data_IF_378842032440
#
_entry.id   IF_378842032440
#
_cell.length_a   1.000
_cell.length_b   1.000
_cell.length_c   1.000
_cell.angle_alpha   90.00
_cell.angle_beta   90.00
_cell.angle_gamma   90.00
#
_symmetry.space_group_name_H-M   'P 1'
#
loop_
_entity.id
_entity.type
_entity.pdbx_description
1 polymer ?
#
# COMPACT_ATOMS: atom_id res chain seq x y z
N UNK A 1 -10.34 7.92 -11.91
CA UNK A 1 -10.02 7.25 -10.79
C UNK A 1 -10.76 7.70 -9.55
N UNK A 2 -10.96 7.26 -8.59
CA UNK A 2 -11.53 6.78 -7.21
C UNK A 2 -10.32 7.13 -6.79
N UNK A 3 -10.15 8.44 -6.65
CA UNK A 3 -8.99 9.28 -5.93
C UNK A 3 -9.40 8.89 -4.46
N UNK A 4 -8.26 8.08 -4.04
CA UNK A 4 -8.59 7.82 -2.48
C UNK A 4 -8.25 8.55 -1.51
N UNK A 5 -9.05 9.77 -0.99
CA UNK A 5 -8.57 10.49 -0.41
C UNK A 5 -7.61 10.30 0.95
N UNK A 6 -6.22 10.79 1.24
CA UNK A 6 -5.17 10.76 1.92
C UNK A 6 -6.08 10.32 3.22
N UNK A 7 -5.81 9.48 3.66
CA UNK A 7 -6.44 9.76 5.69
C UNK A 7 -5.98 10.88 6.32
N UNK A 8 -6.27 10.99 7.03
CA UNK A 8 -6.24 12.50 8.31
C UNK A 8 -5.25 11.60 8.96
N UNK A 9 -4.17 11.95 9.58
CA UNK A 9 -3.13 11.27 9.76
C UNK A 9 -3.20 12.42 11.18
N UNK A 10 -3.76 12.83 11.24
CA UNK A 10 -3.64 14.07 12.67
C UNK A 10 -4.63 14.00 13.31
N UNK A 11 -5.51 12.85 13.32
CA UNK A 11 -6.03 12.30 14.56
C UNK A 11 -6.20 12.62 15.61
N UNK A 12 -6.42 12.34 16.81
CA UNK A 12 -5.93 12.10 18.37
C UNK A 12 -4.80 11.10 18.37
N UNK A 13 -5.60 10.10 18.17
CA UNK A 13 -5.14 8.49 17.95
C UNK A 13 -3.71 8.69 17.30
N UNK A 14 -3.85 8.51 16.21
CA UNK A 14 -2.17 8.91 15.18
C UNK A 14 -1.91 9.61 15.93
N UNK A 15 -1.93 10.89 16.26
CA UNK A 15 -1.00 12.16 16.91
C UNK A 15 -0.27 11.45 18.36
N UNK A 16 -1.23 10.71 18.99
CA UNK A 16 -0.61 10.11 20.01
C UNK A 16 0.24 8.58 20.04
N UNK A 17 0.24 7.95 18.96
CA UNK A 17 1.01 6.78 18.42
C UNK A 17 2.49 6.98 18.55
N UNK A 18 2.79 5.58 18.82
CA UNK A 18 4.46 6.00 19.26
C UNK A 18 5.64 5.87 17.49
N UNK A 19 6.29 6.04 17.75
CA UNK A 19 7.01 5.66 16.83
C UNK A 19 7.61 4.45 16.34
N UNK A 20 7.28 4.29 15.24
CA UNK A 20 7.57 2.37 14.92
C UNK A 20 8.54 1.91 15.35
N UNK A 21 9.51 0.97 15.76
CA UNK A 21 10.23 0.15 15.88
C UNK A 21 11.33 0.07 14.98
N UNK A 22 12.25 -0.03 14.95
CA UNK A 22 13.23 -0.22 13.53
C UNK A 22 14.35 -1.25 14.42
N UNK A 23 14.79 -2.35 13.39
CA UNK A 23 15.59 -3.57 13.88
C UNK A 23 16.47 -3.62 12.79
N UNK A 24 17.93 -3.98 12.71
CA UNK A 24 19.28 -4.34 11.74
C UNK A 24 18.61 -5.63 11.44
N UNK A 25 18.27 -6.03 10.05
CA UNK A 25 18.69 -6.99 9.00
C UNK A 25 20.00 -7.70 9.77
N UNK A 26 19.43 -8.93 10.09
CA UNK A 26 20.66 -10.05 10.58
C UNK A 26 21.74 -10.65 9.72
N UNK A 27 21.00 -10.15 8.12
CA UNK A 27 21.83 -11.39 6.90
C UNK A 27 20.90 -10.46 5.78
N UNK A 28 21.86 -10.36 4.55
CA UNK A 28 21.39 -10.26 3.41
C UNK A 28 20.30 -11.22 2.72
N UNK A 29 19.40 -10.67 2.58
CA UNK A 29 18.09 -11.09 1.85
C UNK A 29 17.10 -11.82 3.44
N UNK A 30 17.85 -11.66 4.34
CA UNK A 30 17.19 -12.04 5.52
C UNK A 30 16.35 -10.50 6.40
N UNK A 31 15.41 -11.00 6.80
CA UNK A 31 14.43 -9.67 7.70
C UNK A 31 14.51 -10.56 9.02
N UNK A 32 14.22 -9.35 10.16
CA UNK A 32 14.34 -9.64 11.43
C UNK A 32 12.77 -10.54 11.81
N UNK A 33 12.66 -11.14 12.99
CA UNK A 33 11.56 -11.55 13.19
C UNK A 33 10.68 -10.32 13.84
N UNK A 34 9.51 -10.98 13.60
CA UNK A 34 8.28 -10.00 13.64
C UNK A 34 8.57 -8.48 12.48
N UNK A 35 8.91 -8.62 11.73
CA UNK A 35 9.18 -7.44 10.77
C UNK A 35 7.61 -7.17 10.13
N UNK A 36 6.87 -5.98 9.76
CA UNK A 36 5.78 -6.25 9.40
C UNK A 36 6.06 -5.99 7.78
N UNK A 37 5.34 -7.35 7.22
CA UNK A 37 4.75 -7.75 6.19
C UNK A 37 4.23 -6.98 5.32
N UNK A 38 3.92 -6.02 3.82
CA UNK A 38 3.58 -4.64 3.75
C UNK A 38 2.00 -5.24 3.05
N UNK A 39 0.84 -4.90 2.92
CA UNK A 39 -0.45 -5.07 1.73
C UNK A 39 0.17 -4.10 0.64
N UNK A 40 -1.00 -4.30 -0.43
CA UNK A 40 -1.17 -3.71 -1.64
C UNK A 40 -1.71 -2.65 -1.21
N UNK A 41 -2.04 -2.25 0.44
CA UNK A 41 -2.78 -0.89 0.90
C UNK A 41 -2.26 0.21 1.44
N UNK A 42 -2.33 1.60 0.92
CA UNK A 42 -2.00 2.43 1.72
C UNK A 42 -1.02 2.39 2.69
N UNK A 43 -0.02 2.57 3.20
CA UNK A 43 0.89 2.05 4.56
C UNK A 43 1.43 3.04 5.18
N UNK A 44 1.14 4.05 5.99
CA UNK A 44 2.21 4.75 6.95
C UNK A 44 3.01 4.03 8.00
N UNK A 45 4.42 4.82 7.87
CA UNK A 45 5.00 4.45 9.32
C UNK A 45 5.59 5.91 10.15
N UNK A 46 5.08 5.93 11.67
CA UNK A 46 5.40 6.96 12.28
C UNK A 46 7.37 7.14 12.56
N UNK A 47 7.84 7.99 12.07
CA UNK A 47 9.42 8.29 12.03
C UNK A 47 9.31 9.52 12.71
N UNK A 48 10.24 9.49 13.75
CA UNK A 48 10.53 11.01 14.37
C UNK A 48 9.40 11.56 14.63
N UNK A 49 8.35 11.56 15.06
CA UNK A 49 6.81 11.84 15.01
C UNK A 49 6.07 12.01 13.58
N UNK A 50 6.52 11.95 13.07
CA UNK A 50 5.78 11.81 11.43
C UNK A 50 5.36 11.01 11.05
N UNK A 51 4.31 10.88 10.34
CA UNK A 51 3.80 9.71 9.55
C UNK A 51 4.09 10.29 8.04
N UNK A 52 5.03 9.25 7.50
CA UNK A 52 5.69 8.84 6.37
C UNK A 52 5.13 7.39 5.23
N UNK A 53 4.98 7.77 4.33
CA UNK A 53 4.40 6.60 3.81
C UNK A 53 5.86 6.24 2.89
N UNK A 54 5.66 4.68 2.41
CA UNK A 54 6.86 4.25 1.73
C UNK A 54 7.83 4.52 0.55
N UNK A 55 8.56 4.72 -0.42
CA UNK A 55 9.24 4.83 -1.57
C UNK A 55 8.89 2.93 -2.17
N UNK A 56 7.63 3.78 -3.52
CA UNK A 56 7.47 2.46 -4.26
C UNK A 56 6.49 1.12 -3.39
N UNK A 57 5.33 1.28 -2.78
CA UNK A 57 4.62 0.67 -2.47
C UNK A 57 3.72 -0.39 -2.80
N UNK A 58 3.96 -1.24 -2.32
CA UNK A 58 4.01 -2.97 -2.42
C UNK A 58 3.05 -3.90 -1.47
N UNK A 59 2.55 -5.14 -1.94
CA UNK A 59 2.30 -6.49 -1.32
C UNK A 59 4.07 -6.88 -1.16
N UNK A 60 3.86 -7.93 -0.31
CA UNK A 60 4.74 -8.70 0.07
C UNK A 60 6.47 -8.26 0.30
N UNK A 61 6.38 -7.28 0.99
CA UNK A 61 8.17 -6.36 1.39
C UNK A 61 7.75 -5.93 2.66
N UNK A 62 8.93 -5.37 3.01
CA UNK A 62 9.60 -5.11 4.34
C UNK A 62 9.67 -3.51 4.12
N UNK A 63 9.35 -2.89 5.48
CA UNK A 63 9.64 -1.54 5.30
C UNK A 63 11.35 -1.23 6.16
N UNK A 64 12.04 -0.47 4.84
CA UNK A 64 13.36 -0.11 5.32
C UNK A 64 13.06 1.23 5.40
N UNK A 65 14.53 1.52 6.20
CA UNK A 65 14.61 2.96 6.55
C UNK A 65 16.15 2.92 5.72
N UNK A 66 16.56 3.32 4.58
CA UNK A 66 17.94 3.74 3.97
C UNK A 66 18.85 4.64 5.01
N UNK A 67 20.18 5.08 4.07
CA UNK A 67 21.50 5.82 4.95
C UNK A 67 20.79 6.63 4.82
N UNK A 68 19.93 7.74 4.09
CA UNK A 68 19.88 8.97 4.02
C UNK A 68 18.31 9.34 4.77
N UNK A 69 17.84 8.61 5.32
CA UNK A 69 16.54 8.15 6.67
C UNK A 69 14.95 8.24 5.63
N UNK A 70 15.36 7.42 4.09
CA UNK A 70 13.96 7.80 3.29
C UNK A 70 13.97 5.80 3.11
N UNK A 71 11.77 6.06 3.61
CA UNK A 71 11.26 5.04 3.65
C UNK A 71 10.93 3.63 2.73
N UNK A 72 11.38 2.87 2.51
CA UNK A 72 10.97 2.23 1.29
C UNK A 72 10.31 1.04 1.60
N UNK A 73 9.59 0.57 0.63
CA UNK A 73 8.70 -0.78 0.81
C UNK A 73 9.80 -1.30 -0.32
N UNK A 74 10.76 -2.89 0.68
CA UNK A 74 11.67 -3.50 -0.38
C UNK A 74 11.54 -5.26 -0.33
N UNK A 75 11.39 -5.51 -1.42
CA UNK A 75 11.33 -6.85 -1.17
C UNK A 75 12.51 -7.87 -0.47
N UNK A 76 12.30 -8.82 0.43
CA UNK A 76 13.21 -9.14 1.34
C UNK A 76 14.84 -9.82 0.82
N UNK A 77 14.48 -10.32 -0.52
CA UNK A 77 15.91 -10.89 -0.98
C UNK A 77 16.29 -9.13 -1.54
N UNK A 78 16.57 -8.28 -1.10
CA UNK A 78 17.15 -6.63 -1.44
C UNK A 78 17.59 -6.29 -0.09
N UNK A 79 17.10 -7.02 0.98
CA UNK A 79 17.43 -5.97 1.83
C UNK A 79 18.69 -6.80 2.45
N UNK A 80 20.03 -5.33 2.71
CA UNK A 80 20.86 -5.54 2.67
C UNK A 80 21.42 -6.20 4.64
N UNK A 81 22.51 -6.72 4.94
CA UNK A 81 22.79 -7.05 6.74
C UNK A 81 23.19 -5.18 7.04
N UNK A 82 21.79 -5.05 7.89
CA UNK A 82 22.04 -4.22 8.81
C UNK A 82 21.34 -2.87 8.71
N UNK A 83 20.34 -3.00 7.15
CA UNK A 83 19.87 -1.92 7.20
C UNK A 83 18.15 -1.64 7.98
N UNK A 84 17.68 -0.66 9.14
CA UNK A 84 16.74 -0.90 10.00
C UNK A 84 15.83 -1.29 9.10
N UNK A 85 14.99 -2.50 9.52
CA UNK A 85 13.69 -3.04 9.36
C UNK A 85 12.69 -2.54 10.01
N UNK A 86 11.48 -2.28 9.92
CA UNK A 86 10.37 -2.08 10.57
C UNK A 86 9.87 -3.32 11.07
N UNK A 87 9.35 -3.60 12.78
CA UNK A 87 9.18 -4.83 13.00
C UNK A 87 7.57 -4.47 14.24
N UNK A 88 6.29 -5.08 13.76
CA UNK A 88 5.60 -4.95 14.26
C UNK A 88 4.48 -5.86 13.21
N UNK A 89 3.32 -5.64 14.14
CA UNK A 89 1.88 -6.03 13.92
C UNK A 89 0.99 -5.62 13.32
N UNK A 90 0.74 -4.81 14.49
CA UNK A 90 -0.48 -4.08 14.36
C UNK A 90 -0.46 -2.91 13.15
N UNK A 91 -1.85 -2.81 12.76
CA UNK A 91 -1.71 -2.04 11.42
C UNK A 91 -3.03 -0.82 11.42
N UNK A 92 -3.24 -0.34 12.89
CA UNK A 92 -4.08 0.59 13.43
C UNK A 92 -2.86 1.93 14.13
N UNK A 93 -1.85 1.42 13.87
CA UNK A 93 -0.99 2.83 13.92
C UNK A 93 -0.55 2.53 16.03
N UNK A 94 -0.87 1.72 16.98
CA UNK A 94 -0.22 1.10 17.74
C UNK A 94 1.16 1.20 18.29
N UNK A 95 1.77 0.71 16.84
CA UNK A 95 2.83 0.05 16.73
C UNK A 95 4.00 0.70 15.91
N UNK A 96 3.25 2.30 15.64
CA UNK A 96 3.60 3.20 14.74
C UNK A 96 3.58 2.73 13.09
N UNK A 97 2.81 2.10 12.90
CA UNK A 97 2.81 1.35 11.54
C UNK A 97 0.84 1.33 11.04
N UNK A 98 0.62 2.20 10.60
CA UNK A 98 -0.85 2.46 9.86
C UNK A 98 -1.03 1.87 8.38
N UNK A 99 -2.19 1.05 8.11
CA UNK A 99 -2.90 1.02 6.87
C UNK A 99 -4.12 1.30 6.85
N UNK A 100 -4.55 2.14 5.80
CA UNK A 100 -5.68 3.12 5.21
C UNK A 100 -6.40 1.75 4.80
N UNK A 101 -7.36 0.79 5.53
CA UNK A 101 -8.03 0.13 4.85
C UNK A 101 -9.36 0.60 4.40
N UNK A 102 -10.07 1.95 4.67
CA UNK A 102 -10.97 2.98 3.98
C UNK A 102 -11.14 3.23 2.80
N UNK A 103 -9.45 3.24 1.85
CA UNK A 103 -9.36 2.87 0.64
C UNK A 103 -10.06 2.68 -0.37
N UNK A 104 -10.61 1.28 0.22
CA UNK A 104 -11.22 0.22 -0.91
C UNK A 104 -12.90 0.15 -0.13
N UNK A 105 -12.95 0.67 0.96
CA UNK A 105 -14.88 0.38 1.33
C UNK A 105 -15.92 1.27 0.19
N UNK A 106 -16.18 0.58 -0.52
CA UNK A 106 -17.08 0.61 -1.66
C UNK A 106 -17.85 0.08 -0.80
N UNK A 107 -18.96 0.27 -0.15
CA UNK A 107 -19.80 -0.24 0.48
C UNK A 107 -21.19 -0.36 0.28
N UNK A 108 -21.90 -1.88 0.83
CA UNK A 108 -22.78 -2.16 0.34
C UNK A 108 -23.56 -3.90 0.73
N UNK A 109 -23.41 -3.39 2.63
CA UNK A 109 -23.96 -4.57 2.89
C UNK A 109 -25.39 -5.26 3.31
N UNK A 110 -25.73 -4.65 2.04
CA UNK A 110 -27.67 -4.88 1.53
C UNK A 110 -27.83 -6.33 0.75
N UNK A 111 -28.57 -7.42 0.86
CA UNK A 111 -28.96 -8.91 -0.09
C UNK A 111 -28.99 -8.86 -1.22
N UNK A 112 -27.52 -8.97 -2.49
CA UNK A 112 -27.98 -8.98 -3.84
C UNK A 112 -27.38 -10.21 -4.48
N UNK A 113 -28.15 -10.50 -5.74
CA UNK A 113 -27.53 -11.33 -6.59
C UNK A 113 -27.20 -10.66 -7.86
N UNK A 114 -26.17 -11.89 -7.93
CA UNK A 114 -24.90 -11.67 -9.09
C UNK A 114 -23.62 -11.23 -8.22
N UNK A 115 -23.28 -11.14 -7.34
CA UNK A 115 -22.87 -10.10 -6.41
C UNK A 115 -20.92 -11.15 -6.40
N UNK A 116 -20.84 -12.20 -7.61
CA UNK A 116 -19.63 -12.27 -7.22
C UNK A 116 -18.84 -11.14 -8.00
N UNK A 117 -17.85 -10.86 -7.59
CA UNK A 117 -16.86 -10.08 -8.60
C UNK A 117 -16.79 -10.08 -10.10
N UNK A 118 -16.17 -11.40 -10.46
CA UNK A 118 -16.23 -12.27 -12.26
C UNK A 118 -17.73 -13.04 -12.61
N UNK A 119 -17.73 -12.26 -14.23
CA UNK A 119 -19.07 -13.54 -14.47
C UNK A 119 -18.99 -12.47 -15.83
N UNK A 120 -19.44 -13.62 -17.11
CA UNK A 120 -19.68 -13.54 -18.24
C UNK A 120 -20.82 -13.10 -18.69
N UNK A 121 -21.53 -12.54 -17.61
CA UNK A 121 -23.12 -12.18 -17.58
C UNK A 121 -23.12 -11.06 -17.51
N UNK A 122 -21.83 -10.40 -16.88
CA UNK A 122 -21.99 -9.02 -16.26
C UNK A 122 -22.03 -7.83 -17.95
N UNK A 123 -22.88 -7.09 -18.03
CA UNK A 123 -22.81 -6.04 -18.76
C UNK A 123 -21.47 -4.91 -18.54
N UNK A 124 -20.31 -5.05 -19.66
CA UNK A 124 -19.33 -4.49 -19.92
C UNK A 124 -19.63 -3.02 -20.27
N UNK A 125 -19.53 -1.88 -19.34
CA UNK A 125 -19.75 -0.37 -19.55
C UNK A 125 -18.42 0.28 -20.63
N UNK A 126 -18.02 0.26 -21.91
CA UNK A 126 -17.07 0.44 -23.07
C UNK A 126 -17.39 2.18 -23.01
N UNK A 127 -18.13 2.71 -22.94
CA UNK A 127 -18.44 4.15 -22.80
C UNK A 127 -17.43 4.72 -21.10
N UNK A 128 -17.69 3.82 -20.10
CA UNK A 128 -17.04 4.21 -19.22
C UNK A 128 -15.74 3.80 -19.17
N UNK A 129 -15.33 2.93 -19.06
CA UNK A 129 -13.70 2.67 -20.21
C UNK A 129 -13.18 3.57 -20.78
N UNK A 130 -13.39 4.10 -22.18
CA UNK A 130 -12.93 5.03 -22.91
C UNK A 130 -13.20 6.40 -21.90
N UNK A 131 -14.09 6.92 -21.21
CA UNK A 131 -13.59 7.68 -20.68
C UNK A 131 -12.44 8.12 -19.27
N UNK A 132 -12.16 6.93 -18.94
CA UNK A 132 -11.49 6.56 -17.60
C UNK A 132 -10.17 6.83 -18.30
N UNK A 133 -9.81 6.71 -19.74
CA UNK A 133 -8.82 6.71 -20.42
C UNK A 133 -8.51 8.00 -20.59
N UNK A 134 -9.70 8.91 -20.79
CA UNK A 134 -9.72 10.03 -21.45
C UNK A 134 -9.30 11.08 -20.41
N UNK A 135 -10.04 10.87 -19.59
CA UNK A 135 -9.93 11.54 -17.89
C UNK A 135 -8.07 11.42 -17.32
N UNK A 136 -7.76 10.09 -17.46
CA UNK A 136 -6.41 10.08 -17.18
C UNK A 136 -4.99 10.52 -18.04
N UNK A 137 -5.55 10.46 -19.42
CA UNK A 137 -4.64 11.27 -20.25
C UNK A 137 -4.64 12.73 -19.87
N UNK A 138 -6.01 13.21 -19.89
CA UNK A 138 -6.02 14.83 -19.91
C UNK A 138 -5.55 15.42 -18.27
N UNK A 139 -5.53 14.73 -17.32
CA UNK A 139 -5.04 14.94 -16.23
C UNK A 139 -3.40 14.72 -16.74
N UNK A 140 -2.74 13.94 -17.32
CA UNK A 140 -1.24 14.05 -17.46
C UNK A 140 -0.72 12.40 -16.84
N UNK A 141 -1.54 11.76 -16.53
CA UNK A 141 -1.58 10.34 -15.95
C UNK A 141 -1.25 9.14 -17.26
N UNK A 142 -0.64 8.14 -17.21
CA UNK A 142 -0.24 7.27 -18.03
C UNK A 142 -1.04 5.82 -17.67
N UNK A 143 -1.51 5.55 -19.05
CA UNK A 143 -2.33 4.18 -18.82
C UNK A 143 -1.05 2.83 -19.47
N UNK A 144 -0.98 1.63 -18.64
CA UNK A 144 0.16 0.81 -18.66
C UNK A 144 -0.66 -0.36 -19.03
N UNK A 145 -0.57 -1.25 -20.24
CA UNK A 145 -1.11 -2.59 -21.00
C UNK A 145 0.06 -3.33 -20.20
N UNK A 146 -0.80 -4.17 -19.72
CA UNK A 146 -0.33 -5.88 -19.35
C UNK A 146 -0.40 -6.84 -20.28
N UNK A 147 -0.54 -6.63 -22.10
CA UNK A 147 -0.95 -8.06 -22.79
C UNK A 147 0.03 -9.44 -22.59
N UNK A 148 -0.94 -10.02 -22.59
CA UNK A 148 -0.58 -11.28 -23.10
C UNK A 148 -0.10 -11.68 -24.76
N UNK A 149 0.51 -13.09 -25.19
CA UNK A 149 0.47 -13.07 -26.66
C UNK A 149 -0.83 -13.70 -27.17
N UNK A 150 -1.66 -13.66 -26.22
CA UNK A 150 -3.20 -14.04 -27.52
C UNK A 150 -4.12 -12.57 -28.02
N UNK A 151 -3.20 -11.53 -27.97
CA UNK A 151 -3.62 -10.21 -28.39
C UNK A 151 -3.22 -9.92 -29.99
N UNK A 152 -2.52 -10.74 -30.64
CA UNK A 152 -2.27 -10.72 -31.68
C UNK A 152 -2.79 -11.68 -32.92
#
# INVERSE_FOLDING_TARGET
>A
MIIIPPPKLDTPELAAAPDARFVPAPADGVVPDGFFSTTNLPTYVRIGGQWRSPREPRMDAALVLDGAGELWAREMRRVRRGEPVAVGKAEDGREGIYVYERALEAGNDQFQFMASDVSREKPIDYALMARLLVDERDRGGYMIWVAGPALV
#
